data_IF_269024943780
#
_entry.id   IF_269024943780
#
_cell.length_a   1.000
_cell.length_b   1.000
_cell.length_c   1.000
_cell.angle_alpha   90.00
_cell.angle_beta   90.00
_cell.angle_gamma   90.00
#
_symmetry.space_group_name_H-M   'P 1'
#
loop_
_entity.id
_entity.type
_entity.pdbx_description
1 polymer ?
#
# COMPACT_ATOMS: atom_id res chain seq x y z
N UNK A 1 14.06 -39.13 25.27
CA UNK A 1 14.12 -39.27 23.96
C UNK A 1 13.96 -38.00 23.49
N UNK A 2 14.92 -37.18 22.80
CA UNK A 2 14.78 -36.04 22.22
C UNK A 2 14.02 -35.62 21.41
N UNK A 3 12.94 -35.07 20.75
CA UNK A 3 12.34 -34.92 19.78
C UNK A 3 13.16 -33.51 19.27
N UNK A 4 13.68 -34.57 18.10
CA UNK A 4 14.25 -33.71 16.96
C UNK A 4 13.06 -32.62 16.18
N UNK A 5 13.20 -31.67 17.12
CA UNK A 5 12.84 -30.36 16.41
C UNK A 5 13.19 -30.06 14.56
N UNK A 6 11.56 -30.14 14.28
CA UNK A 6 11.99 -29.74 12.41
C UNK A 6 12.28 -28.39 12.46
N UNK A 7 12.91 -27.97 11.54
CA UNK A 7 13.34 -26.59 11.13
C UNK A 7 12.25 -26.37 10.64
N UNK A 8 12.09 -24.96 11.53
CA UNK A 8 10.75 -24.10 10.29
C UNK A 8 11.07 -23.79 8.67
N UNK A 9 10.21 -23.81 8.02
CA UNK A 9 10.20 -23.70 6.75
C UNK A 9 9.89 -22.53 6.05
N UNK A 10 10.23 -21.73 5.39
CA UNK A 10 9.45 -20.69 4.51
C UNK A 10 8.54 -20.88 3.72
N UNK A 11 7.44 -20.00 4.17
CA UNK A 11 6.23 -19.80 3.52
C UNK A 11 6.06 -19.94 2.36
N UNK A 12 7.19 -19.54 1.71
CA UNK A 12 7.43 -19.14 -0.14
C UNK A 12 7.89 -20.66 -0.74
N UNK A 13 8.50 -21.44 -0.06
CA UNK A 13 9.12 -22.85 -0.86
C UNK A 13 7.70 -23.95 -0.31
N UNK A 14 6.82 -23.62 0.69
CA UNK A 14 5.35 -24.90 0.74
C UNK A 14 4.75 -23.95 -0.86
N UNK A 15 4.50 -22.67 -0.62
CA UNK A 15 3.47 -22.24 -1.68
C UNK A 15 3.98 -22.79 -3.26
N UNK A 16 5.55 -22.45 -3.45
CA UNK A 16 5.62 -22.92 -4.96
C UNK A 16 5.62 -24.79 -4.41
N UNK A 17 5.95 -25.02 -3.56
CA UNK A 17 5.55 -26.82 -4.24
C UNK A 17 4.34 -26.87 -4.26
N UNK A 18 3.31 -26.34 -3.34
CA UNK A 18 1.99 -26.07 -3.49
C UNK A 18 1.56 -25.98 -4.76
N UNK A 19 1.69 -24.57 -5.58
CA UNK A 19 1.68 -24.13 -6.63
C UNK A 19 1.72 -25.26 -7.85
N UNK A 20 3.02 -26.35 -8.01
CA UNK A 20 3.58 -27.33 -8.28
C UNK A 20 2.30 -28.68 -8.50
N UNK A 21 1.75 -28.72 -6.91
CA UNK A 21 0.84 -29.93 -6.91
C UNK A 21 -0.45 -29.42 -7.26
N UNK A 22 -0.98 -28.27 -7.36
CA UNK A 22 -2.56 -28.25 -7.49
C UNK A 22 -2.43 -27.35 -8.93
N UNK A 23 -1.20 -26.89 -9.61
CA UNK A 23 -1.30 -25.72 -10.93
C UNK A 23 -2.06 -24.78 -10.61
N UNK A 24 -2.28 -24.20 -9.34
CA UNK A 24 -2.37 -22.78 -8.81
C UNK A 24 -1.34 -22.06 -8.91
N UNK A 25 -1.96 -20.60 -9.16
CA UNK A 25 -0.91 -19.56 -8.97
C UNK A 25 -0.81 -19.54 -7.86
N UNK A 26 0.97 -18.74 -7.23
CA UNK A 26 1.45 -18.94 -6.22
C UNK A 26 0.99 -17.75 -5.36
N UNK A 27 0.23 -16.75 -6.08
CA UNK A 27 -0.31 -15.18 -5.99
C UNK A 27 -1.92 -15.85 -4.98
N UNK A 28 -2.51 -16.65 -5.39
CA UNK A 28 -4.16 -17.21 -5.15
C UNK A 28 -3.77 -17.95 -4.14
N UNK A 29 -2.73 -18.81 -3.92
CA UNK A 29 -2.28 -19.71 -2.66
C UNK A 29 -1.79 -18.43 -1.82
N UNK A 30 -1.23 -17.49 -1.92
CA UNK A 30 -1.03 -16.40 -1.11
C UNK A 30 -1.84 -15.57 -0.42
N UNK A 31 -2.95 -15.14 -0.94
CA UNK A 31 -4.29 -15.13 -0.74
C UNK A 31 -4.62 -15.28 0.35
N UNK A 32 -4.99 -16.77 0.39
CA UNK A 32 -5.48 -17.91 0.84
C UNK A 32 -5.04 -18.30 2.20
N UNK A 33 -3.73 -18.41 2.10
CA UNK A 33 -2.94 -18.40 3.57
C UNK A 33 -2.98 -17.43 4.30
N UNK A 34 -3.19 -16.24 4.26
CA UNK A 34 -3.69 -14.87 4.49
C UNK A 34 -4.77 -15.24 5.03
N UNK A 35 -6.10 -15.75 4.57
CA UNK A 35 -7.58 -15.85 4.88
C UNK A 35 -7.24 -16.80 6.38
N UNK A 36 -6.59 -17.92 6.51
CA UNK A 36 -6.72 -19.03 7.07
C UNK A 36 -6.05 -18.56 8.87
N UNK A 37 -5.37 -17.48 9.08
CA UNK A 37 -5.06 -16.96 10.69
C UNK A 37 -4.77 -17.77 11.11
N UNK A 38 -3.26 -18.26 10.34
CA UNK A 38 -2.42 -19.13 11.02
C UNK A 38 -1.20 -18.27 11.90
N UNK A 39 -0.87 -19.11 12.68
CA UNK A 39 0.66 -18.42 13.48
C UNK A 39 1.64 -18.34 12.57
N UNK A 40 1.47 -17.19 11.60
CA UNK A 40 2.83 -16.85 11.39
C UNK A 40 3.89 -15.97 11.87
N UNK A 41 5.19 -16.59 11.43
CA UNK A 41 6.51 -15.69 12.30
C UNK A 41 7.59 -14.92 11.37
N UNK A 42 7.94 -14.05 11.73
CA UNK A 42 8.55 -13.40 10.46
C UNK A 42 9.67 -12.95 10.90
N UNK A 43 10.84 -13.51 10.78
CA UNK A 43 12.63 -13.43 10.84
C UNK A 43 13.02 -13.60 9.67
N UNK A 44 14.05 -12.12 9.37
CA UNK A 44 15.07 -11.52 8.32
C UNK A 44 13.93 -11.06 7.24
N UNK A 45 12.33 -10.65 7.61
CA UNK A 45 11.87 -10.33 6.30
C UNK A 45 11.13 -11.46 5.61
N UNK A 46 10.93 -12.90 6.02
CA UNK A 46 10.69 -14.25 5.67
C UNK A 46 9.62 -14.71 6.28
N UNK A 47 8.27 -14.76 5.70
CA UNK A 47 7.78 -15.65 6.71
C UNK A 47 7.68 -16.87 7.07
N UNK A 48 7.88 -17.33 8.20
CA UNK A 48 7.99 -18.61 8.36
C UNK A 48 7.34 -19.60 9.41
N UNK A 49 6.75 -20.67 8.56
CA UNK A 49 5.64 -21.71 9.21
C UNK A 49 5.95 -23.00 10.22
N UNK A 50 5.75 -23.34 11.07
CA UNK A 50 5.91 -23.99 11.99
C UNK A 50 5.23 -25.24 11.24
N UNK A 51 5.94 -26.25 11.34
CA UNK A 51 6.17 -27.58 10.49
C UNK A 51 4.70 -28.01 11.40
N UNK A 52 4.26 -28.65 12.69
CA UNK A 52 2.72 -28.80 12.87
C UNK A 52 1.89 -27.51 11.97
N UNK A 53 1.81 -26.83 11.87
CA UNK A 53 0.82 -25.95 11.32
C UNK A 53 0.43 -26.13 9.63
N UNK A 54 1.35 -27.35 9.43
CA UNK A 54 1.56 -27.38 7.83
C UNK A 54 0.36 -28.27 7.19
N UNK A 55 0.27 -29.30 8.10
CA UNK A 55 -0.50 -30.13 8.15
C UNK A 55 -1.91 -29.64 7.77
N UNK A 56 -2.45 -28.98 9.25
CA UNK A 56 -3.56 -28.66 8.78
C UNK A 56 -3.97 -27.81 8.11
N UNK A 57 -3.00 -27.12 7.67
CA UNK A 57 -2.90 -25.80 6.75
C UNK A 57 -3.33 -26.47 5.11
N UNK A 58 -2.61 -27.72 4.88
CA UNK A 58 -2.96 -28.92 3.52
C UNK A 58 -4.53 -29.16 3.66
N UNK A 59 -4.70 -29.71 4.97
CA UNK A 59 -6.09 -29.73 5.29
C UNK A 59 -7.16 -29.10 4.84
N UNK A 60 -7.16 -27.71 5.41
CA UNK A 60 -7.89 -26.40 5.49
C UNK A 60 -7.89 -26.10 3.90
N UNK A 61 -6.68 -26.20 3.03
CA UNK A 61 -6.95 -26.03 1.72
C UNK A 61 -7.43 -26.97 0.55
N UNK A 62 -7.20 -28.42 1.25
CA UNK A 62 -7.93 -29.65 0.22
C UNK A 62 -9.56 -29.32 0.67
N UNK A 63 -9.69 -28.95 1.74
CA UNK A 63 -11.36 -28.75 1.90
C UNK A 63 -11.94 -27.13 0.89
N UNK A 64 -11.03 -26.36 0.85
CA UNK A 64 -11.31 -25.16 0.11
C UNK A 64 -11.76 -25.09 -1.56
N UNK A 65 -10.53 -25.91 -1.70
CA UNK A 65 -10.46 -26.21 -3.10
C UNK A 65 -11.82 -27.23 -3.58
N UNK A 66 -12.07 -28.29 -3.02
CA UNK A 66 -13.40 -29.12 -2.75
C UNK A 66 -14.34 -28.63 -3.30
N UNK A 67 -15.10 -27.33 -1.98
CA UNK A 67 -15.79 -26.51 -2.16
C UNK A 67 -15.83 -25.95 -3.19
N UNK A 68 -14.79 -24.88 -3.64
CA UNK A 68 -14.59 -24.28 -4.90
C UNK A 68 -15.15 -25.79 -6.01
N UNK A 69 -14.09 -26.61 -6.43
CA UNK A 69 -14.99 -27.41 -7.62
C UNK A 69 -16.32 -27.91 -7.45
N UNK A 70 -16.64 -28.30 -6.00
CA UNK A 70 -18.28 -28.61 -6.15
C UNK A 70 -19.20 -27.33 -6.15
N UNK A 71 -18.66 -26.26 -5.82
CA UNK A 71 -19.46 -25.25 -6.42
C UNK A 71 -19.88 -24.67 -8.10
N UNK A 72 -18.51 -24.75 -8.46
CA UNK A 72 -18.34 -24.82 -10.24
C UNK A 72 -19.82 -25.85 -10.91
N UNK A 73 -19.40 -27.04 -10.28
CA UNK A 73 -19.81 -28.48 -11.12
C UNK A 73 -21.84 -28.14 -10.72
N UNK A 74 -22.02 -27.50 -9.88
CA UNK A 74 -23.29 -27.16 -9.77
C UNK A 74 -23.36 -25.73 -10.13
N UNK A 75 -23.04 -24.64 -10.62
CA UNK A 75 -23.24 -23.81 -11.65
C UNK A 75 -23.47 -24.50 -12.90
N UNK A 76 -22.37 -25.66 -13.51
CA UNK A 76 -22.46 -25.55 -14.77
C UNK A 76 -23.83 -26.63 -14.86
N UNK A 77 -24.15 -27.41 -14.17
CA UNK A 77 -25.33 -27.85 -14.12
C UNK A 77 -26.70 -27.15 -14.19
N UNK A 78 -26.67 -26.02 -13.66
CA UNK A 78 -27.60 -25.00 -13.99
C UNK A 78 -27.74 -24.23 -15.33
N UNK A 79 -26.97 -24.35 -15.70
CA UNK A 79 -26.62 -23.80 -17.61
C UNK A 79 -27.43 -24.75 -18.39
N UNK A 80 -26.74 -26.04 -18.24
CA UNK A 80 -27.44 -26.58 -18.74
C UNK A 80 -29.31 -27.30 -19.00
N UNK A 81 -29.97 -26.92 -18.20
CA UNK A 81 -31.00 -27.13 -17.80
C UNK A 81 -31.86 -25.48 -18.52
N UNK A 82 -30.80 -24.81 -18.48
CA UNK A 82 -31.75 -23.27 -19.18
C UNK A 82 -31.19 -23.40 -20.79
N UNK A 83 -30.54 -24.20 -21.16
CA UNK A 83 -30.48 -24.30 -22.67
C UNK A 83 -31.00 -25.10 -23.59
N UNK A 84 -31.69 -26.22 -22.36
CA UNK A 84 -32.70 -26.91 -23.16
C UNK A 84 -33.86 -27.20 -23.16
N UNK A 85 -34.40 -26.04 -23.59
CA UNK A 85 -35.67 -25.46 -23.95
C UNK A 85 -35.51 -25.96 -25.59
N UNK A 86 -36.84 -26.50 -26.11
CA UNK A 86 -37.02 -27.10 -27.09
C UNK A 86 -37.28 -25.84 -28.04
N UNK A 87 -36.89 -25.73 -29.14
CA UNK A 87 -36.92 -24.65 -30.23
C UNK A 87 -38.27 -25.49 -30.55
N UNK A 88 -38.78 -24.27 -30.32
CA UNK A 88 -40.33 -24.13 -30.93
C UNK A 88 -40.28 -24.08 -32.31
N UNK A 89 -40.17 -24.75 -33.36
CA UNK A 89 -40.58 -24.50 -34.81
C UNK A 89 -41.40 -23.17 -34.90
N UNK A 90 -41.18 -21.89 -35.37
CA UNK A 90 -41.94 -20.79 -35.80
C UNK A 90 -42.20 -21.24 -36.97
N UNK A 91 -43.52 -21.84 -37.33
CA UNK A 91 -44.31 -21.47 -38.65
C UNK A 91 -44.74 -20.28 -38.67
N UNK A 92 -44.50 -19.82 -39.57
CA UNK A 92 -44.76 -18.74 -40.62
C UNK A 92 -46.29 -18.87 -40.72
N UNK A 93 -47.06 -17.38 -39.70
CA UNK A 93 -48.56 -17.26 -40.09
C UNK A 93 -48.90 -15.65 -40.02
N UNK A 94 -49.25 -14.97 -41.20
CA UNK A 94 -49.29 -13.73 -41.18
C UNK A 94 -49.81 -12.57 -40.33
N UNK A 95 -49.46 -11.38 -39.78
CA UNK A 95 -50.13 -10.38 -39.47
C UNK A 95 -51.44 -10.07 -39.31
N UNK A 96 -51.91 -9.65 -38.27
CA UNK A 96 -52.86 -9.05 -38.04
C UNK A 96 -52.74 -7.62 -36.97
N UNK A 97 -52.43 -6.41 -37.58
CA UNK A 97 -52.79 -5.18 -36.46
C UNK A 97 -53.05 -5.40 -35.17
N UNK A 98 -52.12 -4.60 -34.47
CA UNK A 98 -52.64 -3.67 -33.50
C UNK A 98 -54.01 -3.23 -32.66
N UNK A 99 -53.75 -3.76 -31.31
CA UNK A 99 -53.50 -2.83 -30.17
C UNK A 99 -52.84 -2.46 -29.61
N UNK A 100 -52.32 -1.31 -29.73
CA UNK A 100 -51.93 -0.47 -27.99
C UNK A 100 -52.77 -0.94 -27.07
N UNK A 101 -51.36 -1.08 -26.06
CA UNK A 101 -52.55 -0.93 -24.94
C UNK A 101 -50.85 -0.37 -23.63
N UNK A 102 -51.60 0.84 -23.22
CA UNK A 102 -50.96 1.96 -22.20
C UNK A 102 -49.36 1.08 -21.01
N UNK A 103 -48.80 2.07 -20.75
CA UNK A 103 -47.60 1.57 -20.00
C UNK A 103 -48.20 1.60 -18.60
N UNK A 104 -48.40 0.82 -18.02
CA UNK A 104 -48.85 0.50 -16.74
C UNK A 104 -47.64 -0.50 -15.65
N UNK A 105 -46.51 0.94 -14.93
CA UNK A 105 -45.68 0.74 -13.98
C UNK A 105 -45.99 -0.27 -12.98
N UNK A 106 -44.92 -1.10 -13.12
CA UNK A 106 -44.93 -1.84 -11.32
C UNK A 106 -43.89 -0.61 -10.87
N UNK A 107 -44.73 -0.37 -10.07
CA UNK A 107 -43.94 0.45 -8.74
C UNK A 107 -43.68 -0.53 -7.74
N UNK A 108 -42.41 -1.18 -8.22
CA UNK A 108 -41.85 -2.32 -7.07
C UNK A 108 -41.03 -1.40 -5.81
N UNK A 109 -41.95 -0.75 -4.67
CA UNK A 109 -41.15 -0.44 -3.60
C UNK A 109 -40.41 -0.93 -2.97
N UNK A 110 -39.37 -0.20 -3.11
CA UNK A 110 -38.15 -1.26 -2.37
C UNK A 110 -38.14 -0.42 -1.11
N UNK A 111 -38.19 -1.53 -0.39
CA UNK A 111 -38.16 -1.40 1.91
C UNK A 111 -36.74 -1.25 1.95
N UNK A 112 -36.89 0.07 2.42
CA UNK A 112 -35.81 1.15 3.03
C UNK A 112 -35.24 0.68 4.12
N UNK A 113 -33.98 -0.25 4.60
CA UNK A 113 -33.58 -0.43 5.46
C UNK A 113 -33.80 0.90 6.53
N UNK A 114 -34.71 0.37 7.82
CA UNK A 114 -34.42 1.60 8.82
C UNK A 114 -32.88 1.68 9.70
N UNK A 115 -32.40 2.81 9.67
CA UNK A 115 -31.34 2.91 10.38
C UNK A 115 -31.49 2.87 11.88
N UNK A 116 -30.69 2.08 12.24
CA UNK A 116 -30.60 1.57 13.84
C UNK A 116 -30.78 3.28 14.27
N UNK A 117 -31.45 3.25 15.23
CA UNK A 117 -31.58 4.44 16.25
C UNK A 117 -30.45 4.04 17.13
N UNK A 118 -29.36 4.44 17.51
CA UNK A 118 -28.42 4.84 18.51
C UNK A 118 -28.49 5.94 19.10
N UNK A 119 -29.51 5.57 20.30
CA UNK A 119 -28.97 6.66 21.29
C UNK A 119 -27.82 7.02 21.67
N UNK A 120 -27.55 8.66 21.02
CA UNK A 120 -26.35 9.34 21.72
C UNK A 120 -26.53 10.03 22.74
N UNK A 121 -26.54 9.34 24.15
CA UNK A 121 -26.03 9.87 25.60
C UNK A 121 -25.16 10.93 25.57
N UNK A 122 -25.92 11.89 25.23
CA UNK A 122 -25.02 12.90 25.73
C UNK A 122 -24.40 13.19 27.37
N UNK A 123 -23.12 13.21 26.92
CA UNK A 123 -22.58 13.32 28.69
C UNK A 123 -21.62 14.18 28.41
N UNK A 124 -21.71 15.79 28.28
CA UNK A 124 -20.82 16.53 29.47
C UNK A 124 -19.67 17.30 29.64
N UNK A 125 -19.88 18.30 28.90
CA UNK A 125 -19.24 19.40 29.51
C UNK A 125 -18.15 18.99 31.08
N UNK A 126 -16.70 19.16 30.83
CA UNK A 126 -16.22 19.66 31.86
C UNK A 126 -15.20 20.76 30.82
N UNK A 127 -15.61 22.09 31.49
CA UNK A 127 -15.65 23.30 31.31
C UNK A 127 -14.08 23.51 32.17
N UNK A 128 -13.38 24.19 31.60
CA UNK A 128 -11.73 24.45 32.37
C UNK A 128 -10.58 23.97 33.32
N UNK A 129 -9.60 24.25 33.00
CA UNK A 129 -8.88 25.32 33.57
C UNK A 129 -8.01 25.97 32.95
N UNK A 130 -8.13 26.68 32.37
CA UNK A 130 -7.17 28.17 32.26
C UNK A 130 -6.34 28.39 33.53
N UNK A 131 -5.33 28.53 34.12
CA UNK A 131 -4.62 28.89 34.71
C UNK A 131 -3.17 29.44 34.19
N UNK A 132 -3.39 30.93 34.00
CA UNK A 132 -1.79 31.93 34.51
C UNK A 132 -1.11 31.45 33.08
N UNK A 133 -0.87 32.64 32.57
CA UNK A 133 0.41 33.45 32.37
C UNK A 133 -0.21 34.52 31.32
N UNK A 134 -0.60 35.62 32.54
CA UNK A 134 -0.77 37.13 32.45
C UNK A 134 0.16 37.86 32.84
N UNK A 135 1.54 38.57 32.08
CA UNK A 135 2.13 39.78 32.80
C UNK A 135 2.87 39.58 31.56
N UNK A 136 2.68 40.98 30.74
CA UNK A 136 2.61 42.56 30.69
C UNK A 136 4.28 42.65 32.04
N UNK A 137 5.13 42.39 31.35
CA UNK A 137 6.20 43.56 31.91
C UNK A 137 6.52 44.52 30.40
N UNK A 138 5.60 45.61 30.57
CA UNK A 138 5.86 46.91 30.16
C UNK A 138 7.72 47.59 30.79
N UNK A 139 8.35 47.96 30.30
CA UNK A 139 8.88 48.80 30.44
C UNK A 139 10.68 48.50 30.55
N UNK A 140 11.66 48.51 30.21
CA UNK A 140 13.08 49.63 29.92
C UNK A 140 13.66 49.98 29.03
N UNK A 141 13.24 51.04 28.68
CA UNK A 141 13.80 52.11 28.03
C UNK A 141 15.69 51.85 28.62
N UNK A 142 16.74 51.60 28.29
CA UNK A 142 17.57 51.66 28.80
C UNK A 142 19.11 51.26 27.94
N UNK A 143 19.23 52.33 27.22
CA UNK A 143 20.16 52.84 26.09
C UNK A 143 21.75 52.56 27.37
N UNK A 144 22.65 51.94 27.04
CA UNK A 144 23.76 51.99 26.95
C UNK A 144 24.64 51.15 25.92
N UNK A 145 25.66 51.98 25.24
CA UNK A 145 26.39 51.43 24.19
C UNK A 145 27.76 51.41 24.80
N UNK A 146 27.79 49.56 24.89
CA UNK A 146 29.12 48.90 24.94
C UNK A 146 30.11 48.28 24.06
N UNK A 147 31.13 49.05 23.88
CA UNK A 147 32.52 48.95 23.05
C UNK A 147 33.08 47.67 22.69
N UNK A 148 33.03 47.64 21.32
CA UNK A 148 33.44 46.72 20.67
C UNK A 148 34.96 45.92 21.90
N UNK A 149 35.40 44.47 21.70
CA UNK A 149 36.80 44.49 21.24
C UNK A 149 37.15 43.36 20.52
N UNK A 150 38.12 43.42 20.00
CA UNK A 150 38.82 42.61 19.32
C UNK A 150 38.64 41.43 18.23
N UNK A 151 39.36 41.78 17.08
CA UNK A 151 39.16 41.03 16.16
C UNK A 151 40.83 39.94 16.59
N UNK A 152 40.71 38.80 16.36
CA UNK A 152 41.48 37.85 16.55
C UNK A 152 41.94 37.06 15.56
N UNK A 153 42.91 36.99 14.47
CA UNK A 153 42.71 36.13 13.71
C UNK A 153 43.42 34.56 14.26
N UNK A 154 42.09 33.84 14.36
CA UNK A 154 43.16 32.49 14.81
C UNK A 154 43.60 31.81 13.48
N UNK A 155 44.65 31.62 13.32
CA UNK A 155 45.55 30.88 12.49
C UNK A 155 45.43 29.74 12.15
N UNK A 156 45.31 29.10 10.64
CA UNK A 156 44.57 27.92 10.13
C UNK A 156 45.40 26.84 11.00
N UNK A 157 44.77 25.57 10.83
CA UNK A 157 45.53 24.35 10.91
C UNK A 157 46.00 23.53 9.69
N UNK A 158 46.98 24.43 8.79
CA UNK A 158 47.60 23.00 8.58
C UNK A 158 46.46 22.01 7.59
N UNK A 159 46.59 22.04 6.45
CA UNK A 159 46.99 20.55 5.42
C UNK A 159 47.52 19.26 5.85
N UNK A 160 46.51 18.06 6.34
CA UNK A 160 47.43 17.08 6.51
C UNK A 160 46.68 16.44 5.12
N UNK A 161 47.48 15.76 4.37
CA UNK A 161 47.28 15.02 3.49
C UNK A 161 46.47 13.54 3.83
N UNK A 162 45.17 13.34 4.52
CA UNK A 162 44.70 11.84 4.35
C UNK A 162 44.65 11.26 3.30
N UNK A 163 45.75 10.78 2.58
CA UNK A 163 46.18 9.38 1.87
C UNK A 163 44.88 8.83 1.15
N UNK A 164 44.18 9.04 -0.23
CA UNK A 164 43.69 8.30 -0.50
C UNK A 164 43.86 6.79 -0.63
N UNK A 165 42.48 6.19 -0.16
CA UNK A 165 42.64 4.84 -0.17
C UNK A 165 43.08 4.29 -1.78
N UNK A 166 44.28 3.93 -1.83
CA UNK A 166 44.65 2.97 -3.20
C UNK A 166 43.75 2.38 -3.28
N UNK A 167 42.85 2.87 -4.13
CA UNK A 167 41.96 0.88 -4.94
C UNK A 167 42.78 0.44 -5.49
N UNK A 168 43.15 -0.52 -5.40
CA UNK A 168 43.80 -2.28 -5.83
C UNK A 168 42.89 -1.55 -6.81
N UNK A 169 43.62 -1.51 -8.10
CA UNK A 169 42.40 -2.26 -9.65
C UNK A 169 42.56 -3.66 -9.28
N UNK A 170 41.45 -3.83 -8.84
CA UNK A 170 41.14 -5.80 -8.99
C UNK A 170 41.57 -5.41 -10.99
N UNK A 171 41.99 -5.95 -11.78
CA UNK A 171 41.86 -6.40 -13.34
C UNK A 171 41.05 -6.87 -13.83
N UNK A 172 39.73 -6.15 -14.17
CA UNK A 172 38.80 -6.37 -15.18
C UNK A 172 38.16 -7.20 -15.13
N UNK A 173 36.62 -5.96 -14.10
CA UNK A 173 35.25 -6.46 -14.52
C UNK A 173 34.67 -5.01 -15.14
N UNK A 174 34.54 -4.94 -16.16
CA UNK A 174 33.81 -3.36 -16.26
C UNK A 174 32.46 -2.93 -15.19
N UNK A 175 32.69 -1.66 -14.24
CA UNK A 175 31.79 -1.67 -13.89
C UNK A 175 30.14 -1.29 -14.90
N UNK A 176 29.21 -1.95 -14.64
CA UNK A 176 28.03 -1.67 -15.44
C UNK A 176 27.82 -0.77 -14.66
N UNK A 177 28.00 0.92 -15.91
CA UNK A 177 27.01 1.58 -15.76
C UNK A 177 25.70 1.51 -15.23
N UNK A 178 25.29 1.39 -13.75
CA UNK A 178 23.76 1.32 -13.74
C UNK A 178 22.33 2.17 -14.67
N UNK A 179 22.63 1.80 -16.12
CA UNK A 179 21.94 1.86 -16.95
C UNK A 179 20.94 0.35 -16.39
N UNK A 180 20.26 0.46 -15.80
CA UNK A 180 19.32 -0.70 -15.23
C UNK A 180 18.19 -0.46 -15.03
N UNK A 181 17.16 0.54 -15.87
CA UNK A 181 16.17 0.28 -15.99
C UNK A 181 15.95 -0.68 -16.72
N UNK A 182 15.10 -1.78 -16.23
CA UNK A 182 14.60 -2.87 -16.90
C UNK A 182 13.99 -3.81 -15.88
N UNK A 183 12.90 -4.01 -15.46
CA UNK A 183 12.68 -5.70 -15.93
C UNK A 183 12.97 -6.68 -14.16
N UNK A 184 12.79 -5.65 -13.15
CA UNK A 184 12.43 -6.42 -11.85
C UNK A 184 10.65 -6.19 -11.99
N UNK A 185 10.14 -6.99 -12.43
CA UNK A 185 8.65 -8.09 -12.58
C UNK A 185 8.54 -8.62 -11.03
N UNK A 186 8.07 -7.35 -9.88
CA UNK A 186 7.79 -7.56 -8.85
C UNK A 186 6.48 -7.18 -8.80
N UNK A 187 5.65 -7.63 -9.55
CA UNK A 187 3.96 -7.53 -9.80
C UNK A 187 3.83 -6.59 -10.72
N UNK A 188 3.35 -6.53 -11.75
CA UNK A 188 2.16 -5.33 -12.60
C UNK A 188 2.14 -4.38 -11.69
N UNK A 189 1.37 -4.77 -10.30
CA UNK A 189 0.52 -3.45 -9.66
C UNK A 189 1.30 -2.25 -8.84
N UNK A 190 2.93 -2.96 -8.26
CA UNK A 190 3.52 -2.12 -6.90
C UNK A 190 4.14 -0.89 -7.63
N UNK A 191 4.06 -0.20 -7.21
CA UNK A 191 4.86 1.26 -8.13
C UNK A 191 5.95 1.66 -6.93
N UNK A 192 7.08 1.01 -7.44
CA UNK A 192 8.03 0.87 -6.81
C UNK A 192 8.79 2.32 -6.68
N UNK A 193 9.65 2.78 -5.52
CA UNK A 193 10.40 3.64 -5.12
C UNK A 193 11.87 3.76 -5.56
N UNK A 194 12.06 4.97 -6.53
CA UNK A 194 13.30 4.40 -6.90
C UNK A 194 14.70 4.27 -5.81
N UNK A 195 15.80 3.50 -5.91
CA UNK A 195 16.80 3.33 -5.19
C UNK A 195 17.32 4.77 -4.57
N UNK A 196 17.29 4.90 -3.26
CA UNK A 196 17.95 6.06 -2.37
C UNK A 196 16.64 7.17 -2.38
N UNK A 197 15.73 6.91 -2.49
CA UNK A 197 14.59 7.48 -2.32
C UNK A 197 14.64 8.30 -0.94
N UNK A 198 14.96 7.68 0.34
CA UNK A 198 14.74 8.15 1.37
C UNK A 198 15.83 9.83 2.06
N UNK A 199 17.02 9.34 0.90
CA UNK A 199 17.72 10.99 0.85
C UNK A 199 16.74 11.95 0.29
N UNK A 200 16.34 11.29 -0.90
CA UNK A 200 15.13 12.74 -1.54
C UNK A 200 13.88 13.27 -0.44
N UNK A 201 13.91 12.11 0.47
CA UNK A 201 12.56 12.52 1.37
C UNK A 201 12.67 14.11 1.98
N UNK A 202 11.34 14.98 1.94
CA UNK A 202 11.49 16.30 2.62
C UNK A 202 10.43 16.38 2.94
N UNK A 203 10.48 17.85 4.33
CA UNK A 203 9.01 18.12 4.54
C UNK A 203 8.59 19.34 3.24
N UNK A 204 8.93 19.35 2.32
CA UNK A 204 8.59 20.08 0.96
C UNK A 204 7.79 19.20 -0.01
N UNK A 205 6.25 18.41 0.33
CA UNK A 205 5.86 16.88 -0.42
C UNK A 205 5.83 17.41 -1.94
N UNK A 206 5.53 18.70 -2.43
CA UNK A 206 5.28 18.79 -3.97
C UNK A 206 6.67 18.75 -4.38
N UNK A 207 8.03 19.06 -3.96
CA UNK A 207 8.96 19.02 -4.63
C UNK A 207 9.63 17.63 -3.88
N UNK A 208 9.25 16.56 -3.12
CA UNK A 208 9.56 15.77 -2.85
C UNK A 208 8.92 14.37 -4.25
N UNK A 209 7.50 14.85 -4.26
CA UNK A 209 6.94 13.99 -5.17
C UNK A 209 7.94 14.20 -6.55
N UNK A 210 7.58 15.09 -6.80
CA UNK A 210 8.80 15.16 -8.01
C UNK A 210 9.84 15.27 -8.65
N UNK A 211 10.72 14.69 -6.97
CA UNK A 211 12.06 13.82 -7.26
C UNK A 211 11.54 12.50 -6.92
N UNK A 212 11.03 11.76 -6.35
CA UNK A 212 10.65 10.61 -6.17
C UNK A 212 9.82 10.00 -7.18
N UNK A 213 8.64 10.43 -8.28
CA UNK A 213 8.34 10.52 -9.34
C UNK A 213 9.29 9.88 -10.14
N UNK A 214 8.77 8.87 -11.29
CA UNK A 214 9.72 8.81 -12.59
C UNK A 214 9.69 10.61 -13.00
N UNK A 215 10.78 10.30 -13.80
CA UNK A 215 11.15 11.66 -14.95
C UNK A 215 9.90 11.70 -16.22
N UNK A 216 10.15 10.69 -16.60
CA UNK A 216 8.68 10.39 -17.74
C UNK A 216 7.86 10.62 -17.51
N UNK A 217 7.25 11.66 -18.27
CA UNK A 217 5.96 12.02 -18.35
C UNK A 217 4.90 11.49 -18.18
N UNK A 218 4.74 9.84 -18.83
CA UNK A 218 3.60 8.99 -18.90
C UNK A 218 3.46 7.97 -17.72
N UNK A 219 4.77 7.77 -17.46
CA UNK A 219 4.97 6.83 -16.12
C UNK A 219 4.50 7.90 -14.80
N UNK A 220 4.81 8.98 -14.64
CA UNK A 220 4.37 10.05 -13.95
C UNK A 220 3.11 10.30 -13.48
N UNK A 221 2.09 9.93 -15.13
CA UNK A 221 0.82 10.21 -14.88
C UNK A 221 0.00 8.89 -14.25
N UNK A 222 0.98 7.70 -14.45
CA UNK A 222 -0.03 6.68 -14.09
C UNK A 222 0.10 6.65 -12.73
N UNK A 223 1.58 7.13 -12.28
CA UNK A 223 1.89 7.10 -11.07
C UNK A 223 0.98 8.28 -10.02
N UNK A 224 0.66 9.18 -10.43
CA UNK A 224 -0.46 9.97 -10.06
C UNK A 224 -1.77 9.79 -9.77
N UNK A 225 -2.07 8.62 -11.11
CA UNK A 225 -3.33 8.27 -11.06
C UNK A 225 -3.92 7.29 -10.54
N UNK A 226 -2.89 6.44 -10.16
CA UNK A 226 -3.10 5.47 -9.02
C UNK A 226 -3.26 5.47 -7.72
N UNK A 227 -2.45 7.18 -7.34
CA UNK A 227 -2.31 7.78 -6.26
C UNK A 227 -3.82 8.27 -5.67
N UNK A 228 -4.20 9.26 -7.06
CA UNK A 228 -5.95 9.70 -7.17
C UNK A 228 -6.63 8.71 -6.51
N UNK A 229 -6.73 7.60 -7.40
CA UNK A 229 -7.52 6.68 -7.25
C UNK A 229 -7.75 5.88 -6.01
N UNK A 230 -6.47 6.04 -4.93
CA UNK A 230 -6.36 5.46 -3.91
C UNK A 230 -6.57 4.07 -3.94
N UNK A 231 -5.81 3.50 -4.81
CA UNK A 231 -5.49 2.25 -5.16
C UNK A 231 -4.59 1.58 -4.20
N UNK A 232 -4.73 0.03 -3.98
CA UNK A 232 -3.34 -0.39 -2.84
C UNK A 232 -2.41 0.09 -3.14
N UNK A 233 -1.44 -0.24 -4.42
CA UNK A 233 -0.30 0.52 -5.03
C UNK A 233 0.00 1.85 -4.97
N UNK A 234 -0.98 2.56 -4.89
CA UNK A 234 -1.01 4.11 -4.55
C UNK A 234 -0.82 4.75 -3.15
N UNK A 235 -1.26 3.75 -2.80
CA UNK A 235 -1.71 3.86 -1.22
C UNK A 235 -0.29 3.22 -0.34
N UNK A 236 0.16 2.19 -0.34
CA UNK A 236 1.73 1.43 -0.61
C UNK A 236 2.80 2.13 -0.78
N UNK A 237 2.27 2.96 -1.86
CA UNK A 237 3.41 4.45 -2.24
C UNK A 237 4.04 4.89 -1.20
N UNK A 238 2.76 5.89 -1.28
CA UNK A 238 2.41 7.28 0.04
C UNK A 238 2.57 6.96 1.44
N UNK A 239 2.80 5.45 1.79
CA UNK A 239 2.75 4.68 3.24
C UNK A 239 4.20 4.86 3.24
N UNK A 240 4.75 3.79 2.61
CA UNK A 240 6.27 3.77 2.54
C UNK A 240 7.14 4.78 2.49
N UNK A 241 6.71 6.52 2.16
CA UNK A 241 6.65 7.70 2.06
C UNK A 241 7.09 8.43 3.22
N UNK A 242 5.88 8.26 4.00
CA UNK A 242 4.90 8.84 5.20
C UNK A 242 5.75 8.11 6.37
N UNK A 243 5.87 6.95 6.25
CA UNK A 243 6.95 6.02 7.36
C UNK A 243 8.43 6.43 7.41
N UNK A 244 9.28 6.66 6.24
CA UNK A 244 10.34 7.25 5.81
C UNK A 244 10.48 8.83 6.49
N UNK A 245 9.55 9.38 6.00
CA UNK A 245 9.30 10.83 6.71
C UNK A 245 9.68 10.68 8.40
N UNK A 246 8.40 10.34 9.02
CA UNK A 246 8.47 9.71 10.17
C UNK A 246 9.77 9.41 10.92
N UNK A 247 10.60 8.59 10.08
CA UNK A 247 11.83 7.66 10.70
C UNK A 247 12.96 9.23 10.19
N UNK A 248 12.73 10.06 9.12
CA UNK A 248 13.88 10.85 9.18
C UNK A 248 13.52 12.34 10.04
N UNK A 249 12.09 12.63 10.32
CA UNK A 249 11.83 13.51 10.97
C UNK A 249 10.90 13.48 12.28
N UNK A 250 11.87 12.40 13.08
CA UNK A 250 11.02 12.22 14.61
C UNK A 250 10.60 12.93 15.13
N UNK A 251 8.97 13.25 15.20
CA UNK A 251 8.31 13.97 16.44
C UNK A 251 7.92 15.23 15.73
N UNK A 252 8.40 15.62 14.62
CA UNK A 252 7.86 17.08 13.73
C UNK A 252 7.25 16.79 12.74
N UNK A 253 7.13 15.21 12.45
CA UNK A 253 5.90 14.94 11.43
C UNK A 253 5.50 13.70 11.79
N UNK A 254 4.21 13.25 12.27
CA UNK A 254 3.45 11.78 12.02
C UNK A 254 3.19 11.40 11.03
N UNK A 255 2.96 10.14 11.19
CA UNK A 255 2.89 9.67 9.67
C UNK A 255 1.61 9.60 9.22
N UNK A 256 0.32 9.56 9.67
CA UNK A 256 -0.90 10.10 9.48
C UNK A 256 -1.09 11.21 8.36
N UNK A 257 0.00 12.10 9.02
CA UNK A 257 -0.14 14.61 8.88
C UNK A 257 0.43 13.96 7.15
N UNK A 258 1.70 13.31 7.13
CA UNK A 258 2.52 13.20 6.40
C UNK A 258 1.43 12.63 4.96
N UNK A 259 0.75 11.06 5.60
CA UNK A 259 0.32 10.64 4.40
C UNK A 259 -0.86 11.59 4.08
N UNK A 260 -1.69 12.51 4.53
CA UNK A 260 -2.59 13.41 4.83
C UNK A 260 -1.84 14.77 3.39
N UNK A 261 -0.79 14.86 3.76
CA UNK A 261 -0.16 15.82 2.63
C UNK A 261 0.33 15.66 1.91
N UNK A 262 0.96 14.60 1.62
CA UNK A 262 1.36 13.70 0.10
C UNK A 262 0.65 13.22 -0.74
N UNK A 263 -1.07 12.85 -0.36
CA UNK A 263 -2.23 12.69 -1.26
C UNK A 263 -2.62 14.70 -1.87
N UNK A 264 -2.39 15.50 -0.33
CA UNK A 264 -3.14 16.56 -1.07
C UNK A 264 -2.35 16.89 -2.32
N UNK A 265 -0.91 17.21 -2.12
CA UNK A 265 0.14 17.40 -2.91
C UNK A 265 0.32 16.66 -4.18
N UNK A 266 0.19 14.90 -4.17
CA UNK A 266 0.10 14.26 -5.39
C UNK A 266 -1.34 14.73 -6.38
N UNK A 267 -2.49 15.02 -5.93
CA UNK A 267 -3.91 15.39 -6.39
C UNK A 267 -3.37 16.89 -6.76
N UNK A 268 -2.93 17.73 -6.24
CA UNK A 268 -2.05 18.90 -6.48
C UNK A 268 -1.29 18.82 -8.39
N UNK A 269 -0.86 18.32 -8.41
CA UNK A 269 0.57 17.40 -9.44
C UNK A 269 -0.76 17.27 -10.69
N UNK A 270 -1.73 16.46 -9.89
CA UNK A 270 -2.56 15.62 -11.15
C UNK A 270 -3.11 16.41 -11.97
N UNK A 271 -3.30 17.69 -11.24
CA UNK A 271 -3.86 19.13 -12.06
C UNK A 271 -3.62 20.16 -12.88
N UNK A 272 -2.32 19.67 -12.50
CA UNK A 272 -1.08 20.76 -13.84
C UNK A 272 -1.00 19.89 -15.26
#
# INVERSE_FOLDING_TARGET
MLNSAKPLQPLQNLLNNLSTLTGLPVAQLQDQAQKLNFPFYQFDGQILVSPDAVDPLIDQWANHLKTQLQTQAMAQESETIASAAPAVVTVDDPEPSSPEPDPAAPSIAEPTPKPPTRGRKTSRTSTRKALGRKGIGKGRKGSVPTSAPTSAPTSAPTSAPTSAPTKTKSPGIPSPTPAAHAGSTRGANELALPPGFADMVSTRYNVMLDKVMPSDAGERKHYLQEITRETDAGKNFLNQLAVTLERKYKGRVGKERAYVKLLVAAQSLAKR
#
